data_IF_443401856599
#
_entry.id   IF_443401856599
#
_cell.length_a   1.000
_cell.length_b   1.000
_cell.length_c   1.000
_cell.angle_alpha   90.00
_cell.angle_beta   90.00
_cell.angle_gamma   90.00
#
_symmetry.space_group_name_H-M   'P 1'
#
loop_
_entity.id
_entity.type
_entity.pdbx_description
1 polymer ?
#
# COMPACT_ATOMS: atom_id res chain seq x y z
N UNK A 1 12.19 4.86 -19.07
CA UNK A 1 13.13 4.24 -18.30
C UNK A 1 13.10 5.79 -17.54
N UNK A 2 12.54 5.69 -16.35
CA UNK A 2 13.49 6.79 -15.08
C UNK A 2 14.41 6.61 -14.94
N UNK A 3 15.31 7.60 -15.47
CA UNK A 3 16.71 8.04 -14.41
C UNK A 3 17.07 7.92 -13.57
N UNK A 4 16.53 7.62 -12.66
CA UNK A 4 17.49 7.46 -10.91
C UNK A 4 18.41 8.14 -11.02
N UNK A 5 18.09 9.25 -10.68
CA UNK A 5 19.60 9.84 -10.91
C UNK A 5 20.17 10.35 -9.06
N UNK A 6 21.27 10.83 -8.59
CA UNK A 6 21.75 11.16 -7.67
C UNK A 6 22.20 12.51 -7.61
N UNK A 7 21.32 13.57 -7.27
CA UNK A 7 22.08 15.18 -7.17
C UNK A 7 23.41 15.78 -7.05
N UNK A 8 23.77 14.97 -6.15
CA UNK A 8 25.20 15.13 -5.68
C UNK A 8 26.28 13.86 -6.56
N UNK A 9 26.43 13.09 -7.64
CA UNK A 9 26.84 12.37 -7.98
C UNK A 9 28.57 12.76 -8.15
N UNK A 10 28.63 13.94 -9.00
CA UNK A 10 29.73 14.07 -8.66
C UNK A 10 30.57 14.38 -7.77
N UNK A 11 30.24 14.80 -6.84
CA UNK A 11 30.48 14.63 -5.71
C UNK A 11 30.93 13.78 -4.79
N UNK A 12 30.13 12.69 -4.97
CA UNK A 12 30.10 11.07 -4.29
C UNK A 12 31.07 10.53 -4.65
N UNK A 13 31.11 10.59 -6.28
CA UNK A 13 32.22 9.89 -6.98
C UNK A 13 33.19 10.02 -7.10
N UNK A 14 33.49 10.17 -6.09
CA UNK A 14 35.54 10.12 -6.06
C UNK A 14 36.27 8.85 -6.51
N UNK A 15 35.98 8.07 -6.89
CA UNK A 15 36.32 6.61 -7.25
C UNK A 15 35.45 5.62 -7.97
N UNK A 16 36.01 5.03 -8.92
CA UNK A 16 35.03 4.22 -10.10
C UNK A 16 34.56 3.45 -9.09
N UNK A 17 34.99 2.45 -7.56
CA UNK A 17 34.07 1.90 -6.53
C UNK A 17 33.21 2.67 -6.06
N UNK A 18 32.97 4.05 -5.85
CA UNK A 18 31.78 4.68 -5.64
C UNK A 18 30.76 4.90 -6.69
N UNK A 19 31.11 5.02 -8.20
CA UNK A 19 30.48 5.08 -9.53
C UNK A 19 29.30 3.69 -9.36
N UNK A 20 29.78 2.61 -9.22
CA UNK A 20 29.50 1.39 -9.14
C UNK A 20 28.46 1.11 -8.17
N UNK A 21 28.74 1.94 -6.93
CA UNK A 21 27.84 1.87 -6.25
C UNK A 21 26.83 2.74 -5.91
N UNK A 22 26.67 3.31 -6.07
CA UNK A 22 25.86 4.40 -7.05
C UNK A 22 24.77 3.32 -7.92
N UNK A 23 25.65 3.48 -9.05
CA UNK A 23 25.16 2.49 -10.02
C UNK A 23 24.13 1.15 -9.63
N UNK A 24 24.26 0.46 -8.99
CA UNK A 24 23.89 -0.66 -7.62
C UNK A 24 22.88 -0.18 -7.33
N UNK A 25 22.98 1.20 -6.97
CA UNK A 25 21.71 1.68 -6.00
C UNK A 25 20.63 2.28 -6.50
N UNK A 26 21.29 3.31 -7.77
CA UNK A 26 20.30 3.12 -8.95
C UNK A 26 18.70 2.40 -9.75
N UNK A 27 19.93 0.96 -9.55
CA UNK A 27 19.23 -0.05 -10.08
C UNK A 27 18.58 -1.19 -9.53
N UNK A 28 18.83 -0.61 -8.22
CA UNK A 28 17.81 -0.96 -6.36
C UNK A 28 16.54 -0.54 -6.72
N UNK A 29 17.38 1.11 -6.39
CA UNK A 29 15.63 1.88 -6.37
C UNK A 29 14.54 1.45 -7.63
N UNK A 30 15.21 1.71 -8.40
CA UNK A 30 14.74 1.41 -10.10
C UNK A 30 13.73 -0.11 -10.43
N UNK A 31 14.45 -1.05 -9.44
CA UNK A 31 13.83 -2.00 -8.94
C UNK A 31 12.51 -2.49 -8.15
N UNK A 32 12.41 -1.25 -7.45
CA UNK A 32 11.41 -1.16 -6.19
C UNK A 32 10.71 0.00 -6.43
N UNK A 33 10.34 0.35 -7.97
CA UNK A 33 9.50 1.69 -8.26
C UNK A 33 8.11 0.63 -8.72
N UNK A 34 6.89 1.09 -8.19
CA UNK A 34 5.64 0.58 -8.55
C UNK A 34 5.64 -0.52 -9.43
N UNK A 35 5.64 0.52 -11.01
CA UNK A 35 5.60 -0.17 -12.25
C UNK A 35 6.02 -1.42 -12.60
N UNK A 36 7.47 -1.38 -11.95
CA UNK A 36 8.51 -2.40 -12.48
C UNK A 36 8.00 -3.90 -11.85
N UNK A 37 7.84 -3.33 -10.06
CA UNK A 37 7.40 -4.59 -8.98
C UNK A 37 6.16 -5.18 -9.55
N UNK A 38 5.47 -4.40 -10.29
CA UNK A 38 4.31 -5.01 -10.82
C UNK A 38 4.40 -5.35 -12.54
N UNK A 39 5.14 -5.29 -13.34
CA UNK A 39 5.71 -5.75 -14.63
C UNK A 39 6.63 -7.02 -14.05
N UNK A 40 7.24 -7.07 -13.21
CA UNK A 40 7.72 -8.41 -12.66
C UNK A 40 6.96 -9.73 -12.17
N UNK A 41 6.30 -9.34 -11.09
CA UNK A 41 5.29 -9.55 -10.49
C UNK A 41 3.87 -10.57 -11.25
N UNK A 42 3.18 -9.64 -11.89
CA UNK A 42 2.34 -9.47 -12.28
C UNK A 42 2.13 -9.89 -13.92
N UNK A 43 1.52 -11.22 -14.76
CA UNK A 43 1.25 -11.17 -15.63
C UNK A 43 -0.22 -11.28 -16.19
N UNK A 44 -0.89 -11.24 -17.20
CA UNK A 44 -2.30 -11.14 -17.77
C UNK A 44 -1.76 -11.91 -19.03
N UNK A 45 -2.38 -13.12 -19.01
CA UNK A 45 -1.90 -13.85 -20.73
C UNK A 45 -3.11 -14.64 -20.38
N UNK A 46 -3.75 -14.89 -21.67
CA UNK A 46 -5.22 -16.01 -22.29
C UNK A 46 -6.17 -16.46 -20.99
N UNK A 47 -6.45 -15.09 -20.39
CA UNK A 47 -7.38 -14.81 -19.47
C UNK A 47 -7.22 -15.30 -18.25
N UNK A 48 -5.58 -15.48 -17.82
CA UNK A 48 -5.20 -15.97 -16.79
C UNK A 48 -4.13 -15.17 -15.99
N UNK A 49 -4.72 -14.50 -14.75
CA UNK A 49 -3.95 -13.36 -13.96
C UNK A 49 -2.76 -14.60 -13.05
N UNK A 50 -1.78 -14.20 -13.52
CA UNK A 50 -0.65 -14.85 -12.83
C UNK A 50 0.20 -13.76 -11.67
N UNK A 51 0.60 -14.48 -10.87
CA UNK A 51 1.09 -13.28 -10.08
C UNK A 51 2.39 -14.25 -8.79
N UNK A 52 3.61 -13.77 -9.26
CA UNK A 52 4.68 -14.12 -8.91
C UNK A 52 4.70 -13.70 -6.94
N UNK A 53 4.72 -14.37 -6.23
CA UNK A 53 4.99 -13.67 -4.71
C UNK A 53 6.51 -13.54 -4.48
N UNK A 54 7.22 -13.10 -2.99
CA UNK A 54 8.86 -12.82 -2.83
C UNK A 54 9.19 -13.87 -2.53
N UNK A 55 8.48 -15.17 -2.18
CA UNK A 55 9.06 -16.32 -2.01
C UNK A 55 9.23 -16.90 -2.83
N UNK A 56 8.77 -16.77 -4.27
CA UNK A 56 8.49 -17.27 -5.52
C UNK A 56 7.79 -18.14 -5.54
N UNK A 57 6.88 -18.53 -4.77
CA UNK A 57 5.09 -18.81 -4.64
C UNK A 57 4.28 -18.33 -6.31
N UNK A 58 3.30 -19.01 -6.74
CA UNK A 58 3.08 -18.04 -8.09
C UNK A 58 1.77 -18.84 -7.58
N UNK A 59 0.76 -17.78 -7.91
CA UNK A 59 -0.90 -18.16 -7.91
C UNK A 59 -1.19 -17.72 -9.19
N UNK A 60 -2.06 -17.88 -9.86
CA UNK A 60 -2.99 -18.23 -10.81
C UNK A 60 -4.16 -18.44 -10.66
N UNK A 61 -4.99 -17.23 -11.49
CA UNK A 61 -6.75 -16.98 -11.62
C UNK A 61 -7.31 -17.15 -12.66
N UNK A 62 -8.22 -17.61 -12.75
CA UNK A 62 -8.95 -17.82 -14.04
C UNK A 62 -9.46 -16.24 -14.15
N UNK A 63 -9.49 -15.40 -14.86
CA UNK A 63 -10.33 -14.67 -14.78
C UNK A 63 -11.57 -14.18 -15.61
N UNK A 64 -11.89 -15.45 -16.16
CA UNK A 64 -13.29 -15.51 -16.87
C UNK A 64 -14.07 -16.14 -15.51
N UNK A 65 -13.78 -16.80 -14.69
CA UNK A 65 -14.32 -17.11 -12.98
C UNK A 65 -15.27 -16.04 -12.78
N UNK A 66 -15.14 -14.67 -12.84
CA UNK A 66 -14.67 -13.74 -12.00
C UNK A 66 -15.81 -12.70 -13.12
N UNK A 67 -17.49 -12.33 -12.37
CA UNK A 67 -17.65 -11.27 -13.17
C UNK A 67 -17.41 -9.59 -13.18
N UNK A 68 -16.98 -9.52 -12.04
CA UNK A 68 -16.33 -8.35 -11.84
C UNK A 68 -15.06 -8.37 -11.22
N UNK A 69 -13.84 -7.76 -11.18
CA UNK A 69 -12.80 -7.09 -10.57
C UNK A 69 -12.44 -5.92 -10.31
N UNK A 70 -12.27 -5.91 -9.10
CA UNK A 70 -12.06 -4.40 -8.51
C UNK A 70 -11.02 -4.33 -7.98
N UNK A 71 -9.77 -3.07 -7.84
CA UNK A 71 -8.98 -2.95 -6.87
C UNK A 71 -8.90 -2.11 -5.64
N UNK A 72 -8.98 -2.13 -4.92
CA UNK A 72 -8.51 -1.34 -3.55
C UNK A 72 -7.18 -1.49 -2.87
N UNK A 73 -6.84 -0.45 -2.62
CA UNK A 73 -5.42 -0.05 -2.06
C UNK A 73 -5.20 1.13 -1.00
N UNK A 74 -4.14 1.08 0.09
CA UNK A 74 -3.99 2.36 0.01
C UNK A 74 -2.49 2.33 0.95
N UNK A 75 -1.91 3.55 0.92
CA UNK A 75 -0.47 3.63 1.28
C UNK A 75 0.02 4.45 0.23
N UNK A 76 1.62 4.90 0.37
CA UNK A 76 2.31 5.87 -0.35
C UNK A 76 2.46 5.53 -1.84
N UNK A 77 2.70 4.31 -2.29
CA UNK A 77 2.44 3.35 -3.64
C UNK A 77 1.25 2.76 -3.83
N UNK A 78 0.57 3.03 -3.65
CA UNK A 78 -0.65 2.88 -3.74
C UNK A 78 -1.47 3.17 -5.23
N UNK A 79 -1.45 4.58 -5.73
CA UNK A 79 -1.68 4.73 -6.52
C UNK A 79 -0.66 4.47 -8.08
N UNK A 80 0.71 4.32 -7.92
CA UNK A 80 1.60 3.83 -8.90
C UNK A 80 1.01 2.75 -8.87
N UNK A 81 1.06 1.12 -7.99
CA UNK A 81 1.10 -0.13 -8.15
C UNK A 81 -0.57 -0.10 -8.80
N UNK A 82 -1.62 0.59 -8.31
CA UNK A 82 -2.79 0.30 -8.64
C UNK A 82 -3.02 0.93 -10.52
N UNK A 83 -2.19 2.37 -10.28
CA UNK A 83 -2.05 2.46 -11.88
C UNK A 83 -1.58 1.18 -12.49
N UNK A 84 -0.74 0.78 -12.59
CA UNK A 84 0.45 -0.41 -13.10
C UNK A 84 -0.27 -1.85 -13.09
N UNK A 85 -1.57 -1.76 -11.88
CA UNK A 85 -2.19 -3.22 -12.46
C UNK A 85 -3.65 -2.83 -12.87
N UNK A 86 -4.08 -1.71 -13.38
CA UNK A 86 -4.82 -1.48 -14.41
C UNK A 86 -4.99 -1.08 -15.72
N UNK A 87 -3.72 -0.93 -16.11
CA UNK A 87 -2.47 -1.32 -17.82
C UNK A 87 -2.75 -2.95 -18.07
N UNK A 88 -2.86 -3.41 -16.45
CA UNK A 88 -2.49 -5.08 -17.45
C UNK A 88 -3.79 -5.75 -16.95
N UNK A 89 -4.73 -5.06 -16.41
CA UNK A 89 -5.95 -5.84 -16.04
C UNK A 89 -7.09 -4.90 -17.16
N UNK A 90 -7.54 -4.08 -17.54
CA UNK A 90 -8.07 -3.53 -18.63
C UNK A 90 -8.42 -3.94 -19.42
N UNK A 91 -7.66 -3.73 -20.74
CA UNK A 91 -8.15 -4.36 -21.65
C UNK A 91 -8.46 -6.39 -21.88
N UNK A 92 -7.74 -6.99 -21.06
CA UNK A 92 -8.27 -8.05 -20.89
C UNK A 92 -9.46 -8.32 -19.88
N UNK A 93 -9.93 -7.85 -18.97
CA UNK A 93 -11.31 -7.55 -18.68
C UNK A 93 -12.35 -6.81 -19.22
N UNK A 94 -12.02 -5.59 -20.06
CA UNK A 94 -12.79 -5.05 -20.57
C UNK A 94 -14.00 -4.36 -19.61
N UNK A 95 -14.94 -4.35 -19.56
CA UNK A 95 -16.15 -4.05 -18.86
C UNK A 95 -16.25 -5.03 -17.64
N UNK A 96 -15.67 -5.84 -17.60
CA UNK A 96 -15.37 -6.42 -15.99
C UNK A 96 -14.34 -5.94 -15.26
N UNK A 97 -13.71 -5.06 -15.81
CA UNK A 97 -12.79 -4.55 -14.59
C UNK A 97 -13.59 -3.51 -14.08
N UNK A 98 -14.76 -3.17 -12.98
CA UNK A 98 -14.92 -1.77 -12.53
C UNK A 98 -13.95 -0.94 -11.88
N UNK A 99 -13.11 -1.24 -12.16
CA UNK A 99 -11.96 0.26 -11.33
C UNK A 99 -11.36 -0.15 -10.34
N UNK A 100 -11.17 1.06 -9.83
CA UNK A 100 -10.98 0.76 -8.34
C UNK A 100 -10.43 2.00 -7.25
N UNK A 101 -10.43 1.88 -6.27
CA UNK A 101 -10.02 3.36 -5.04
C UNK A 101 -8.77 3.48 -4.45
N UNK A 102 -8.44 4.32 -4.30
CA UNK A 102 -6.51 3.95 -4.12
C UNK A 102 -6.36 5.10 -2.83
N UNK A 103 -6.18 4.90 -1.78
CA UNK A 103 -5.68 5.96 -0.87
C UNK A 103 -4.12 6.35 -0.59
N UNK A 104 -3.60 7.29 -1.31
CA UNK A 104 -2.60 7.41 -1.11
C UNK A 104 -2.42 9.09 -0.41
N UNK A 105 -1.37 8.94 0.45
CA UNK A 105 -0.64 10.34 1.25
C UNK A 105 -1.07 11.08 -0.37
N UNK A 106 -1.46 12.55 0.01
CA UNK A 106 -1.01 13.65 -0.44
C UNK A 106 0.49 14.34 -0.69
N UNK A 107 0.92 14.63 -1.60
CA UNK A 107 2.64 15.15 -2.05
C UNK A 107 2.59 15.89 -1.26
N UNK A 108 2.98 15.85 -0.28
CA UNK A 108 3.87 16.83 0.82
C UNK A 108 4.25 18.02 0.15
N UNK A 109 3.76 19.23 0.06
CA UNK A 109 3.83 20.71 0.17
C UNK A 109 5.32 21.30 1.01
N UNK A 110 6.32 20.56 0.78
CA UNK A 110 7.25 20.92 1.37
C UNK A 110 7.87 20.83 2.42
N UNK A 111 7.89 19.83 3.64
CA UNK A 111 8.28 19.54 5.15
C UNK A 111 9.05 18.41 4.94
N UNK A 112 9.48 18.01 3.70
CA UNK A 112 10.42 16.77 4.32
C UNK A 112 11.82 17.99 4.25
N UNK A 113 12.84 16.75 4.96
CA UNK A 113 14.16 17.62 4.99
C UNK A 113 14.44 18.16 3.77
N UNK A 114 14.74 19.82 4.05
CA UNK A 114 15.29 20.70 3.44
C UNK A 114 15.77 19.92 2.04
N UNK A 115 15.42 19.79 0.68
CA UNK A 115 16.07 19.08 -0.26
C UNK A 115 15.74 17.96 -1.43
N UNK A 116 14.88 16.88 -0.51
CA UNK A 116 14.17 16.01 -0.99
C UNK A 116 12.95 16.75 -1.72
N UNK A 117 13.08 16.62 -3.07
CA UNK A 117 12.49 16.58 -4.55
C UNK A 117 11.23 15.88 -3.96
N UNK A 118 9.60 16.28 -4.05
CA UNK A 118 8.58 15.83 -3.87
C UNK A 118 8.90 14.08 -4.93
N UNK A 119 8.30 13.38 -4.33
CA UNK A 119 8.50 12.24 -4.95
C UNK A 119 8.11 12.29 -6.67
N UNK A 120 8.64 11.77 -7.52
CA UNK A 120 7.71 12.13 -8.78
C UNK A 120 7.04 11.48 -9.15
N UNK A 121 6.05 10.44 -8.23
CA UNK A 121 5.13 9.90 -8.40
C UNK A 121 3.75 10.72 -8.40
N UNK A 122 3.58 11.68 -7.80
CA UNK A 122 2.46 12.33 -8.27
C UNK A 122 2.01 13.02 -9.64
N UNK A 123 2.54 13.08 -10.81
CA UNK A 123 2.24 13.19 -12.00
C UNK A 123 1.94 12.12 -12.67
N UNK A 124 2.20 10.90 -12.12
CA UNK A 124 1.41 9.60 -13.13
C UNK A 124 0.37 9.44 -12.20
N UNK A 125 -0.83 10.49 -12.32
CA UNK A 125 -2.41 10.41 -12.31
C UNK A 125 -2.66 9.51 -13.10
N UNK A 126 -2.71 8.00 -12.91
CA UNK A 126 -3.38 6.99 -13.77
C UNK A 126 -4.20 7.44 -15.17
N UNK A 127 -3.54 6.48 -16.19
CA UNK A 127 -4.04 6.74 -17.51
C UNK A 127 -5.22 5.68 -17.61
N UNK A 128 -5.90 5.53 -16.58
CA UNK A 128 -6.95 4.63 -16.22
C UNK A 128 -8.51 5.42 -15.59
N UNK A 129 -9.31 6.00 -16.58
CA UNK A 129 -10.62 6.82 -15.64
C UNK A 129 -11.30 6.06 -14.75
N UNK A 130 -10.90 5.09 -14.48
CA UNK A 130 -11.71 4.10 -13.53
C UNK A 130 -10.79 3.87 -12.61
N UNK A 131 -9.77 4.59 -12.41
CA UNK A 131 -8.84 4.80 -10.97
C UNK A 131 -9.52 6.14 -9.95
N UNK A 132 -10.19 5.57 -9.12
CA UNK A 132 -10.20 6.71 -8.12
C UNK A 132 -9.41 6.81 -6.97
N UNK A 133 -8.42 8.01 -7.15
CA UNK A 133 -6.91 8.39 -6.34
C UNK A 133 -7.95 9.28 -5.01
N UNK A 134 -7.95 8.75 -3.87
CA UNK A 134 -8.31 9.55 -2.66
C UNK A 134 -6.95 9.98 -1.94
N UNK A 135 -7.13 11.42 -1.76
CA UNK A 135 -5.97 11.64 -0.43
C UNK A 135 -5.76 11.15 0.93
N UNK A 136 -4.98 10.54 1.23
CA UNK A 136 -5.08 9.87 2.81
C UNK A 136 -3.80 10.49 3.62
N UNK A 137 -3.98 10.31 4.89
CA UNK A 137 -3.17 11.07 5.90
C UNK A 137 -2.26 9.74 6.59
N UNK A 138 -1.05 9.90 7.07
CA UNK A 138 -0.46 9.58 7.76
C UNK A 138 0.66 10.39 8.78
N UNK A 139 0.72 10.20 9.98
CA UNK A 139 0.42 8.70 10.90
C UNK A 139 -0.86 9.20 11.40
N UNK A 140 -1.30 10.35 11.60
CA UNK A 140 -2.73 10.66 12.27
C UNK A 140 -3.39 11.00 11.02
N UNK A 141 -4.76 10.51 11.60
CA UNK A 141 -5.77 10.76 9.77
C UNK A 141 -6.08 12.32 10.23
N UNK A 142 -6.73 12.86 9.07
CA UNK A 142 -7.02 14.25 9.53
C UNK A 142 -8.76 13.92 9.13
N UNK A 143 -9.41 14.89 9.35
CA UNK A 143 -10.65 15.01 8.69
C UNK A 143 -11.21 14.08 7.48
N UNK A 144 -10.20 14.70 6.67
CA UNK A 144 -10.75 14.33 5.68
C UNK A 144 -9.74 13.19 5.06
N UNK A 145 -8.53 12.38 5.80
CA UNK A 145 -8.03 11.37 5.09
C UNK A 145 -9.31 10.48 5.81
N UNK A 146 -9.60 10.82 6.65
CA UNK A 146 -10.89 9.59 7.67
C UNK A 146 -12.25 9.46 6.72
N UNK A 147 -12.37 10.83 5.69
CA UNK A 147 -13.20 10.43 5.31
C UNK A 147 -13.28 9.48 3.74
N UNK A 148 -12.19 9.46 3.53
CA UNK A 148 -11.56 8.62 2.62
C UNK A 148 -11.35 7.71 3.24
N UNK A 149 -10.49 7.39 4.58
CA UNK A 149 -10.50 5.82 4.87
C UNK A 149 -11.20 5.24 5.62
N UNK A 150 -12.48 6.31 5.80
CA UNK A 150 -13.68 5.09 6.16
C UNK A 150 -14.26 4.42 4.87
N UNK A 151 -13.73 4.77 3.96
CA UNK A 151 -14.18 4.38 2.45
C UNK A 151 -12.92 2.84 2.68
N UNK A 152 -12.51 2.47 3.04
CA UNK A 152 -10.97 1.64 2.63
C UNK A 152 -10.40 1.17 4.09
N UNK A 153 -9.47 1.91 5.08
CA UNK A 153 -8.54 1.76 5.60
C UNK A 153 -8.58 2.02 7.36
N UNK A 154 -8.95 3.46 7.19
CA UNK A 154 -9.06 3.80 8.50
C UNK A 154 -11.12 3.88 9.49
N UNK A 155 -11.42 2.74 9.18
CA UNK A 155 -13.02 2.85 9.80
C UNK A 155 -12.45 2.19 10.80
N UNK A 156 -13.14 3.08 12.21
CA UNK A 156 -13.51 3.07 13.51
C UNK A 156 -14.37 1.75 13.40
N UNK A 157 -14.57 0.74 14.46
CA UNK A 157 -15.14 0.18 14.98
C UNK A 157 -16.16 0.59 15.45
N UNK A 158 -17.63 0.84 15.01
CA UNK A 158 -18.40 1.24 16.01
C UNK A 158 -18.53 0.50 17.42
N UNK A 159 -18.97 1.66 18.59
CA UNK A 159 -19.36 3.19 18.14
C UNK A 159 -18.35 4.24 18.00
N UNK A 160 -16.88 3.71 17.98
CA UNK A 160 -16.13 4.49 17.44
C UNK A 160 -16.11 5.51 16.50
N UNK A 161 -15.21 6.84 16.85
CA UNK A 161 -15.25 7.74 16.08
C UNK A 161 -13.89 7.69 15.68
N UNK A 162 -13.05 8.53 14.51
CA UNK A 162 -12.00 8.56 14.67
C UNK A 162 -11.48 9.35 15.64
N UNK A 163 -12.04 10.50 16.34
CA UNK A 163 -11.20 11.35 17.87
C UNK A 163 -10.58 10.38 18.18
N UNK A 164 -11.88 9.38 18.77
CA UNK A 164 -11.35 8.02 19.53
C UNK A 164 -10.18 7.35 19.60
N UNK A 165 -9.43 7.14 18.25
CA UNK A 165 -8.37 6.27 16.97
C UNK A 165 -7.35 6.81 17.39
N UNK A 166 -7.92 8.81 17.41
CA UNK A 166 -6.72 9.11 17.49
C UNK A 166 -6.09 9.92 18.88
N UNK A 167 -7.00 9.88 19.71
CA UNK A 167 -6.53 9.77 21.12
C UNK A 167 -5.98 8.85 21.95
N UNK A 168 -6.66 7.57 21.44
CA UNK A 168 -6.25 6.49 21.94
C UNK A 168 -4.69 6.15 21.74
N UNK A 169 -4.44 6.31 20.02
CA UNK A 169 -2.96 6.17 19.24
C UNK A 169 -1.89 7.25 20.30
N UNK A 170 -2.76 8.17 20.38
CA UNK A 170 -1.73 9.38 20.72
C UNK A 170 -1.44 9.10 22.18
N UNK A 171 -2.25 8.20 23.42
CA UNK A 171 -2.29 8.00 24.80
C UNK A 171 -1.34 6.78 24.96
N UNK A 172 -1.07 6.07 23.61
CA UNK A 172 -0.27 5.01 23.79
C UNK A 172 1.40 5.26 23.28
N UNK A 173 1.72 6.00 22.58
CA UNK A 173 2.48 6.78 21.67
C UNK A 173 2.92 7.30 23.19
N UNK A 174 2.40 8.26 24.13
CA UNK A 174 3.02 8.63 25.09
C UNK A 174 3.36 8.10 26.74
N UNK A 175 2.81 7.17 26.45
CA UNK A 175 3.03 6.52 27.70
C UNK A 175 4.52 5.22 27.10
N UNK A 176 4.65 5.20 26.01
CA UNK A 176 5.91 4.65 25.24
C UNK A 176 5.52 3.46 25.11
N UNK A 177 4.18 2.48 24.84
CA UNK A 177 4.03 1.79 24.32
C UNK A 177 4.74 1.07 23.10
N UNK A 178 4.96 -0.14 23.06
CA UNK A 178 5.61 -0.78 22.35
C UNK A 178 4.71 -0.34 20.83
N UNK A 179 5.53 -0.78 19.29
CA UNK A 179 4.79 -0.62 18.34
C UNK A 179 3.57 -1.92 17.95
N UNK A 180 4.06 -3.35 18.61
CA UNK A 180 3.09 -4.52 18.86
C UNK A 180 2.38 -4.17 19.68
N UNK A 181 2.51 -3.58 20.12
CA UNK A 181 0.80 -3.49 21.56
C UNK A 181 0.21 -2.42 20.94
N UNK A 182 0.88 -1.24 20.53
CA UNK A 182 0.03 -0.11 19.95
C UNK A 182 -0.93 -0.52 18.21
N UNK A 183 -0.74 -1.61 17.75
CA UNK A 183 -1.07 -2.25 16.50
C UNK A 183 -2.28 -3.28 17.00
N UNK A 184 -2.04 -4.49 18.31
CA UNK A 184 -3.15 -4.89 18.60
C UNK A 184 -3.98 -4.44 18.94
N UNK A 185 -4.21 -3.07 19.45
CA UNK A 185 -5.11 -2.20 19.98
C UNK A 185 -5.39 -1.64 18.69
N UNK A 186 -4.54 -0.69 17.72
CA UNK A 186 -5.60 -0.45 16.58
C UNK A 186 -6.37 -1.19 15.51
N UNK A 187 -5.93 -2.55 15.84
CA UNK A 187 -6.07 -3.83 15.17
C UNK A 187 -8.12 -3.91 15.97
N UNK A 188 -7.82 -4.21 17.00
CA UNK A 188 -9.38 -4.29 17.74
C UNK A 188 -10.01 -3.03 17.80
N UNK A 189 -9.92 -2.07 17.50
CA UNK A 189 -10.17 -0.68 17.09
C UNK A 189 -10.95 -0.40 15.95
N UNK A 190 -10.74 -1.03 14.89
CA UNK A 190 -10.78 -0.82 13.47
C UNK A 190 -11.62 -2.05 12.58
N UNK A 191 -12.63 -1.02 12.03
CA UNK A 191 -14.22 -2.06 11.14
C UNK A 191 -12.83 -2.99 9.80
N UNK A 192 -11.45 -2.62 9.90
CA UNK A 192 -11.21 -3.37 8.40
C UNK A 192 -9.60 -3.49 8.53
N UNK A 193 -9.13 -3.68 9.64
CA UNK A 193 -7.86 -4.57 10.39
C UNK A 193 -7.55 -5.50 10.40
N UNK A 194 -7.13 -6.14 10.85
CA UNK A 194 -7.17 -7.79 11.28
C UNK A 194 -7.54 -8.65 10.63
N UNK A 195 -7.96 -8.78 8.96
CA UNK A 195 -8.28 -9.32 8.50
C UNK A 195 -10.11 -9.22 8.43
N UNK A 196 -10.69 -7.82 9.00
CA UNK A 196 -11.96 -7.83 8.72
C UNK A 196 -11.80 -7.02 7.42
N UNK A 197 -11.33 -6.33 6.33
CA UNK A 197 -11.57 -6.10 4.91
C UNK A 197 -11.97 -7.53 4.27
N UNK A 198 -10.65 -8.87 4.11
CA UNK A 198 -11.12 -9.71 3.51
C UNK A 198 -12.33 -10.19 4.16
N UNK A 199 -12.84 -10.49 5.34
CA UNK A 199 -14.24 -11.10 6.21
C UNK A 199 -15.29 -10.24 5.20
N UNK A 200 -15.15 -8.63 5.60
CA UNK A 200 -16.29 -7.90 4.98
C UNK A 200 -16.22 -7.82 3.07
N UNK A 201 -15.60 -8.24 2.22
CA UNK A 201 -15.24 -8.47 1.14
C UNK A 201 -16.02 -9.97 0.52
N UNK A 202 -16.32 -11.04 1.60
CA UNK A 202 -16.78 -12.70 1.40
C UNK A 202 -18.21 -12.47 0.69
N UNK A 203 -18.42 -12.44 -0.16
CA UNK A 203 -17.80 -14.20 -0.67
C UNK A 203 -16.93 -13.95 -1.97
N UNK A 204 -16.27 -12.44 -1.81
CA UNK A 204 -15.57 -12.40 -3.21
C UNK A 204 -14.12 -12.97 -2.78
N UNK A 205 -13.09 -13.16 -4.27
CA UNK A 205 -11.90 -13.64 -3.54
C UNK A 205 -11.07 -12.35 -3.61
N UNK A 206 -10.43 -12.47 -2.84
CA UNK A 206 -9.59 -11.40 -2.42
C UNK A 206 -8.12 -11.58 -2.50
N UNK A 207 -7.13 -11.38 -3.09
CA UNK A 207 -6.12 -10.72 -3.85
C UNK A 207 -5.49 -9.71 -3.01
N UNK A 208 -4.04 -10.17 -2.16
CA UNK A 208 -3.35 -9.38 -1.55
C UNK A 208 -1.80 -9.10 -2.58
N UNK A 209 -1.70 -7.95 -3.12
CA UNK A 209 -0.91 -7.18 -3.01
C UNK A 209 0.20 -6.40 -2.35
N UNK A 210 1.65 -7.39 -1.86
CA UNK A 210 1.98 -5.64 -0.57
C UNK A 210 2.94 -5.49 -0.89
N UNK A 211 3.11 -4.14 -0.49
CA UNK A 211 4.57 -3.71 -1.04
C UNK A 211 5.55 -3.35 0.77
N UNK A 212 6.33 -3.91 1.33
CA UNK A 212 6.68 -4.34 2.58
C UNK A 212 7.91 -3.10 3.04
N UNK A 213 7.42 -2.80 4.09
CA UNK A 213 8.50 -1.57 4.87
C UNK A 213 9.29 -2.40 5.64
N UNK A 214 8.25 -3.34 6.38
CA UNK A 214 8.52 -4.20 7.58
C UNK A 214 9.54 -5.37 7.58
N UNK A 215 10.64 -4.96 8.11
CA UNK A 215 11.72 -5.92 8.57
C UNK A 215 11.05 -7.51 8.83
N UNK A 216 11.05 -8.44 7.81
CA UNK A 216 10.89 -10.26 7.97
C UNK A 216 9.46 -10.20 7.27
N UNK A 217 8.96 -9.22 6.41
CA UNK A 217 7.56 -9.29 5.67
C UNK A 217 6.75 -9.87 6.16
N UNK A 218 6.33 -9.53 7.42
CA UNK A 218 5.40 -10.30 8.07
C UNK A 218 3.78 -9.39 7.73
N UNK A 219 3.10 -10.50 7.04
CA UNK A 219 1.54 -9.69 6.55
C UNK A 219 0.39 -9.30 7.46
N UNK A 220 0.86 -9.60 8.73
CA UNK A 220 -0.24 -9.27 9.55
C UNK A 220 0.02 -7.77 10.32
N UNK A 221 1.37 -7.72 9.97
CA UNK A 221 1.94 -6.48 10.44
C UNK A 221 1.50 -4.95 9.42
N UNK A 222 1.71 -5.38 7.92
CA UNK A 222 1.93 -4.83 7.10
C UNK A 222 0.33 -4.44 6.72
N UNK A 223 0.63 -2.94 6.98
CA UNK A 223 -0.68 -2.00 6.67
C UNK A 223 -1.48 -2.51 8.11
N UNK A 224 -1.30 -3.37 8.90
CA UNK A 224 -2.15 -3.45 10.25
C UNK A 224 -2.65 -5.21 9.81
N UNK A 225 -2.65 -5.70 8.83
CA UNK A 225 -2.87 -7.20 8.20
C UNK A 225 -4.40 -6.92 7.47
N UNK A 226 -5.13 -6.20 7.04
CA UNK A 226 -6.69 -6.06 6.55
C UNK A 226 -7.13 -7.26 5.81
N UNK A 227 -6.18 -8.25 5.02
CA UNK A 227 -6.51 -9.45 4.93
C UNK A 227 -6.27 -10.27 5.23
N UNK A 228 -5.71 -10.36 6.29
CA UNK A 228 -4.53 -11.54 6.37
C UNK A 228 -5.06 -11.86 8.48
N UNK A 229 -5.88 -12.56 9.21
CA UNK A 229 -5.95 -12.97 10.39
C UNK A 229 -5.09 -12.27 11.60
N UNK A 230 -5.45 -12.10 12.41
CA UNK A 230 -4.64 -11.16 13.79
C UNK A 230 -4.79 -12.15 14.51
N UNK A 231 -3.45 -12.40 14.90
CA UNK A 231 -2.55 -13.80 15.91
C UNK A 231 -3.67 -12.96 17.04
N UNK A 232 -3.49 -11.65 17.43
CA UNK A 232 -3.97 -10.90 18.74
C UNK A 232 -5.11 -11.29 18.98
N UNK A 233 -5.94 -10.71 20.55
CA UNK A 233 -7.13 -10.55 20.97
C UNK A 233 -7.58 -9.61 21.82
N UNK A 234 -9.04 -9.38 22.05
CA UNK A 234 -9.35 -8.14 22.81
C UNK A 234 -8.46 -8.35 24.33
N UNK A 235 -8.28 -9.56 24.77
CA UNK A 235 -7.47 -9.38 26.44
C UNK A 235 -6.16 -9.29 26.01
N UNK A 236 -5.49 -9.38 24.97
CA UNK A 236 -4.29 -8.86 24.94
C UNK A 236 -4.39 -7.31 24.79
N UNK A 237 -4.97 -6.71 23.92
CA UNK A 237 -5.71 -5.55 23.69
C UNK A 237 -5.94 -4.61 25.09
N UNK A 238 -6.30 -5.07 26.28
CA UNK A 238 -6.89 -4.39 27.31
C UNK A 238 -5.34 -4.83 28.56
N UNK A 239 -4.77 -5.40 28.41
CA UNK A 239 -3.71 -5.42 29.15
C UNK A 239 -2.68 -4.27 28.96
#
# INVERSE_FOLDING_TARGET
MSDITFRDRDRIERTAAHGVALDCLAAGIEAALPANVVADAVSVADGTLRIAAVDGETAAYDLDAYRTVRIVGAGKAADGVAAALADRLGDPLGDRFAGGTVITDEPDDGDGPAGADPPESSEQSGADSRLDVLPGDHPLPTERGVEHASALLAAPADPLGVDDLRELTDALLACGASIDEINAVRKHCSAVKGGLLARTAAPATVVTLAVSDVVGDDPAVIGSGPTVPDPSTYDDALE
#
